data_IF_326167588367
#
_entry.id   IF_326167588367
#
_cell.length_a   1.000
_cell.length_b   1.000
_cell.length_c   1.000
_cell.angle_alpha   90.00
_cell.angle_beta   90.00
_cell.angle_gamma   90.00
#
_symmetry.space_group_name_H-M   'P 1'
#
loop_
_entity.id
_entity.type
_entity.pdbx_description
1 polymer ?
#
# COMPACT_ATOMS: atom_id res chain seq x y z
N UNK A 1 -30.81 17.10 -16.87
CA UNK A 1 -29.19 16.52 -16.85
C UNK A 1 -28.53 17.45 -15.70
N UNK A 2 -28.28 16.59 -14.73
CA UNK A 2 -27.16 17.26 -13.56
C UNK A 2 -27.59 16.92 -11.84
N UNK A 3 -27.47 15.52 -11.87
CA UNK A 3 -27.47 14.84 -10.53
C UNK A 3 -25.90 15.08 -10.31
N UNK A 4 -25.77 16.33 -9.56
CA UNK A 4 -24.75 16.02 -8.32
C UNK A 4 -24.61 15.29 -7.57
N UNK A 5 -23.86 13.99 -7.92
CA UNK A 5 -23.42 12.68 -7.16
C UNK A 5 -23.03 13.57 -5.80
N UNK A 6 -23.85 13.54 -4.87
CA UNK A 6 -23.28 13.97 -3.16
C UNK A 6 -21.75 13.19 -3.31
N UNK A 7 -21.41 12.24 -3.30
CA UNK A 7 -20.38 11.13 -3.18
C UNK A 7 -19.44 10.93 -4.45
N UNK A 8 -19.54 12.40 -5.31
CA UNK A 8 -18.49 12.37 -6.57
C UNK A 8 -17.14 13.32 -5.95
N UNK A 9 -16.08 12.91 -5.37
CA UNK A 9 -14.98 13.47 -5.15
C UNK A 9 -14.48 14.46 -6.18
N UNK A 10 -13.94 15.77 -5.66
CA UNK A 10 -13.24 16.94 -6.51
C UNK A 10 -12.54 16.27 -6.99
N UNK A 11 -12.20 17.13 -8.18
CA UNK A 11 -10.79 17.05 -9.17
C UNK A 11 -9.91 16.99 -8.45
N UNK A 12 -9.54 18.05 -7.81
CA UNK A 12 -8.86 18.46 -6.90
C UNK A 12 -7.94 17.20 -6.17
N UNK A 13 -9.06 16.85 -5.08
CA UNK A 13 -8.75 15.91 -4.34
C UNK A 13 -8.39 14.78 -4.95
N UNK A 14 -8.71 14.24 -6.06
CA UNK A 14 -8.20 13.03 -6.87
C UNK A 14 -6.71 13.59 -7.21
N UNK A 15 -6.06 14.35 -7.35
CA UNK A 15 -4.61 15.14 -7.62
C UNK A 15 -4.03 14.72 -6.78
N UNK A 16 -4.45 15.29 -6.13
CA UNK A 16 -3.44 15.62 -4.36
C UNK A 16 -3.63 14.58 -3.93
N UNK A 17 -4.47 13.34 -3.98
CA UNK A 17 -4.38 12.06 -3.11
C UNK A 17 -3.21 11.38 -4.61
N UNK A 18 -3.47 11.28 -5.62
CA UNK A 18 -2.38 10.80 -6.69
C UNK A 18 -0.92 10.99 -6.57
N UNK A 19 -0.82 12.46 -5.94
CA UNK A 19 0.59 13.49 -5.73
C UNK A 19 1.06 12.67 -4.72
N UNK A 20 0.14 12.52 -3.64
CA UNK A 20 0.70 11.52 -2.27
C UNK A 20 1.16 10.41 -2.69
N UNK A 21 0.45 9.80 -3.50
CA UNK A 21 0.77 8.08 -3.71
C UNK A 21 1.75 8.10 -4.60
N UNK A 22 1.95 8.87 -5.55
CA UNK A 22 3.12 8.78 -6.38
C UNK A 22 4.46 8.69 -5.90
N UNK A 23 4.65 9.11 -4.74
CA UNK A 23 6.20 8.58 -3.73
C UNK A 23 6.40 7.25 -3.47
N UNK A 24 5.10 6.78 -3.01
CA UNK A 24 5.03 5.37 -2.44
C UNK A 24 5.13 4.51 -3.49
N UNK A 25 4.21 4.68 -4.45
CA UNK A 25 4.67 3.32 -5.62
C UNK A 25 5.44 3.69 -6.42
N UNK A 26 6.45 5.02 -6.23
CA UNK A 26 7.35 4.77 -7.25
C UNK A 26 8.73 3.57 -6.27
N UNK A 27 8.41 4.12 -5.08
CA UNK A 27 9.25 3.50 -4.10
C UNK A 27 9.03 1.87 -4.07
N UNK A 28 7.81 1.54 -3.99
CA UNK A 28 7.46 0.14 -4.11
C UNK A 28 8.04 -0.47 -5.62
N UNK A 29 7.59 0.14 -6.03
CA UNK A 29 7.34 -0.68 -8.28
C UNK A 29 9.31 -0.56 -7.92
N UNK A 30 10.26 0.12 -7.76
CA UNK A 30 11.41 -0.16 -7.93
C UNK A 30 12.11 -1.07 -6.67
N UNK A 31 11.94 -1.36 -5.79
CA UNK A 31 11.82 -2.35 -4.84
C UNK A 31 11.01 -3.60 -5.24
N UNK A 32 10.41 -3.82 -5.72
CA UNK A 32 9.75 -4.68 -6.66
C UNK A 32 10.28 -5.59 -8.03
N UNK A 33 11.22 -4.54 -8.73
CA UNK A 33 11.91 -4.59 -9.46
C UNK A 33 13.38 -5.67 -9.33
N UNK A 34 13.86 -4.75 -8.19
CA UNK A 34 15.52 -4.88 -7.72
C UNK A 34 15.80 -5.97 -6.71
N UNK A 35 14.78 -5.72 -5.65
CA UNK A 35 14.66 -6.94 -4.88
C UNK A 35 15.40 -8.08 -5.07
N UNK A 36 14.67 -9.34 -6.22
CA UNK A 36 15.71 -10.31 -6.31
C UNK A 36 16.98 -10.38 -7.10
N UNK A 37 16.74 -9.50 -7.48
CA UNK A 37 18.51 -8.96 -7.92
C UNK A 37 19.49 -9.03 -6.56
N UNK A 38 18.96 -7.70 -6.12
CA UNK A 38 19.48 -7.87 -4.70
C UNK A 38 19.63 -8.96 -4.19
N UNK A 39 18.81 -9.87 -3.67
CA UNK A 39 19.01 -10.94 -3.07
C UNK A 39 19.86 -12.15 -3.37
N UNK A 40 20.28 -12.10 -4.76
CA UNK A 40 21.12 -13.13 -5.12
C UNK A 40 22.64 -12.62 -5.89
N UNK A 41 22.62 -11.02 -6.23
CA UNK A 41 23.88 -11.29 -6.59
C UNK A 41 24.76 -10.08 -5.21
N UNK A 42 23.78 -9.54 -4.83
CA UNK A 42 24.41 -8.14 -4.28
C UNK A 42 24.86 -9.39 -2.42
N UNK A 43 23.22 -10.16 -1.93
CA UNK A 43 23.94 -10.58 -0.46
C UNK A 43 24.24 -12.11 -0.59
N UNK A 44 24.20 -12.43 -2.08
CA UNK A 44 24.75 -14.08 -2.83
C UNK A 44 23.83 -15.28 -2.32
N UNK A 45 22.68 -14.53 -2.07
CA UNK A 45 21.51 -16.13 -1.90
C UNK A 45 21.75 -17.12 -3.32
N UNK A 46 21.68 -18.09 -2.73
CA UNK A 46 20.94 -19.27 -3.86
C UNK A 46 19.28 -18.79 -4.54
N UNK A 47 19.19 -18.22 -5.95
CA UNK A 47 18.12 -18.59 -6.62
C UNK A 47 16.97 -19.44 -5.43
N UNK A 48 17.45 -20.35 -4.94
CA UNK A 48 16.29 -21.48 -4.40
C UNK A 48 15.54 -20.44 -3.00
N UNK A 49 16.34 -20.02 -2.33
CA UNK A 49 16.31 -19.25 -1.06
C UNK A 49 15.75 -18.14 -1.46
N UNK A 50 16.49 -17.31 -2.70
CA UNK A 50 15.54 -15.63 -3.06
C UNK A 50 14.10 -15.85 -3.01
N UNK A 51 14.06 -17.32 -4.39
CA UNK A 51 12.58 -17.31 -4.08
C UNK A 51 11.43 -17.66 -2.91
N UNK A 52 12.08 -18.31 -2.01
CA UNK A 52 11.43 -18.44 -0.68
C UNK A 52 11.17 -17.51 -0.38
N UNK A 53 12.16 -16.84 0.29
CA UNK A 53 12.15 -15.52 0.79
C UNK A 53 10.77 -14.34 0.13
N UNK A 54 10.96 -14.02 -0.95
CA UNK A 54 9.88 -13.29 -1.64
C UNK A 54 8.58 -13.90 -1.85
N UNK A 55 8.50 -15.55 -2.18
CA UNK A 55 7.13 -16.48 -1.97
C UNK A 55 6.60 -16.02 -0.51
N UNK A 56 7.80 -16.21 0.60
CA UNK A 56 7.13 -15.77 1.90
C UNK A 56 6.38 -14.50 2.50
N UNK A 57 7.74 -13.25 1.76
CA UNK A 57 6.82 -12.26 1.55
C UNK A 57 6.11 -11.59 0.72
N UNK A 58 5.86 -12.24 -0.23
CA UNK A 58 4.82 -11.98 -0.99
C UNK A 58 3.27 -12.65 -0.31
N UNK A 59 3.63 -13.82 -0.04
CA UNK A 59 2.73 -14.57 0.55
C UNK A 59 1.60 -14.05 1.86
N UNK A 60 2.74 -13.54 2.67
CA UNK A 60 2.47 -12.05 3.84
C UNK A 60 1.16 -11.26 3.44
N UNK A 61 1.96 -10.36 2.52
CA UNK A 61 1.02 -9.67 1.88
C UNK A 61 -0.02 -9.66 1.14
N UNK A 62 -0.25 -10.94 0.38
CA UNK A 62 -1.54 -11.45 -0.41
C UNK A 62 -2.46 -11.89 1.27
N UNK A 63 -2.34 -12.21 2.71
CA UNK A 63 -3.43 -12.03 3.50
C UNK A 63 -3.71 -11.40 4.13
N UNK A 64 -2.45 -10.13 4.68
CA UNK A 64 -3.20 -9.11 5.01
C UNK A 64 -3.82 -7.75 4.48
N UNK A 65 -3.43 -7.37 2.89
CA UNK A 65 -4.39 -6.77 1.83
C UNK A 65 -5.44 -7.30 2.16
N UNK A 66 -6.42 -8.33 2.09
CA UNK A 66 -8.14 -8.59 2.26
C UNK A 66 -8.16 -8.12 4.05
N UNK A 67 -7.11 -8.60 5.00
CA UNK A 67 -7.87 -8.56 6.45
C UNK A 67 -7.73 -6.71 6.73
N UNK A 68 -6.88 -5.78 5.93
CA UNK A 68 -7.08 -4.92 5.84
C UNK A 68 -7.61 -3.93 5.69
N UNK A 69 -8.26 -4.41 4.54
CA UNK A 69 -9.24 -3.94 2.93
C UNK A 69 -10.60 -4.57 4.30
N UNK A 70 -10.98 -5.49 4.54
CA UNK A 70 -12.15 -5.57 5.44
C UNK A 70 -12.43 -4.74 7.00
N UNK A 71 -11.38 -4.68 7.42
CA UNK A 71 -10.68 -3.78 8.80
C UNK A 71 -11.42 -2.62 8.13
N UNK A 72 -10.82 -1.99 7.25
CA UNK A 72 -11.11 -0.39 6.90
C UNK A 72 -12.61 -0.53 6.42
N UNK A 73 -13.27 -1.39 5.58
CA UNK A 73 -14.47 -1.29 5.41
C UNK A 73 -15.74 -1.13 6.73
N UNK A 74 -15.10 -2.04 7.13
CA UNK A 74 -16.07 -2.32 8.68
C UNK A 74 -16.19 -1.29 9.52
N UNK A 75 -15.03 -0.46 9.09
CA UNK A 75 -14.25 0.45 10.34
C UNK A 75 -15.39 2.09 10.22
N UNK A 76 -16.42 2.25 11.51
CA UNK A 76 -17.50 2.96 11.36
C UNK A 76 -16.93 4.15 12.49
N UNK A 77 -16.32 5.43 11.83
CA UNK A 77 -15.75 6.43 12.75
C UNK A 77 -16.67 7.96 11.71
N UNK A 78 -16.80 8.93 13.00
CA UNK A 78 -17.24 10.32 12.99
C UNK A 78 -16.71 10.89 11.14
N UNK A 79 -15.20 10.56 11.40
CA UNK A 79 -14.97 10.25 9.70
C UNK A 79 -14.84 9.96 8.56
N UNK A 80 -16.09 9.29 8.67
CA UNK A 80 -16.13 8.05 7.19
C UNK A 80 -15.56 7.08 8.18
N UNK A 81 -15.92 5.94 6.59
CA UNK A 81 -15.36 4.54 6.59
C UNK A 81 -13.28 4.15 6.42
N UNK A 82 -13.00 4.99 5.57
CA UNK A 82 -11.91 4.77 4.94
C UNK A 82 -10.67 5.89 5.70
N UNK A 83 -11.76 7.08 6.34
CA UNK A 83 -10.42 8.05 6.30
C UNK A 83 -9.58 8.66 7.34
N UNK A 84 -10.13 7.88 8.57
CA UNK A 84 -8.87 7.28 9.90
C UNK A 84 -8.06 6.51 9.04
N UNK A 85 -8.22 5.64 8.18
CA UNK A 85 -7.11 4.62 7.83
C UNK A 85 -5.78 5.40 6.95
N UNK A 86 -6.28 6.42 5.87
CA UNK A 86 -5.80 7.09 5.14
C UNK A 86 -4.75 8.63 6.38
N UNK A 87 -5.34 8.77 7.14
CA UNK A 87 -4.98 9.89 8.02
C UNK A 87 -4.00 9.60 8.54
N UNK A 88 -4.22 8.59 9.62
CA UNK A 88 -3.24 7.88 10.48
C UNK A 88 -2.70 6.67 9.98
N UNK A 89 -2.44 5.99 9.16
CA UNK A 89 -1.67 5.17 8.30
C UNK A 89 0.05 5.32 8.25
N UNK A 90 0.10 6.74 8.45
CA UNK A 90 1.47 7.02 9.00
C UNK A 90 2.18 7.23 9.89
N UNK A 91 1.20 6.90 10.99
CA UNK A 91 1.80 6.75 12.00
C UNK A 91 1.94 5.24 12.85
N UNK A 92 1.97 4.38 12.36
CA UNK A 92 2.48 2.74 12.15
C UNK A 92 3.25 2.60 11.42
N UNK A 93 3.37 3.71 10.58
CA UNK A 93 4.32 3.31 9.52
C UNK A 93 6.22 4.51 9.86
N UNK A 94 5.58 5.49 10.43
CA UNK A 94 6.76 6.38 11.38
C UNK A 94 7.19 6.42 12.39
N UNK A 95 6.70 5.31 12.74
CA UNK A 95 7.60 4.43 14.20
C UNK A 95 8.11 3.42 13.98
N UNK A 96 7.68 1.98 13.10
CA UNK A 96 8.06 1.20 12.37
C UNK A 96 9.51 1.46 11.45
N UNK A 97 9.29 2.35 10.87
CA UNK A 97 10.76 2.53 10.27
C UNK A 97 11.56 3.98 10.34
#
# INVERSE_FOLDING_TARGET
MNEKNPDALTRKTKILYGAGDFGFSLTDTIIGVIFAIFLTDVAGLQPGYAAAAIFIGRSWDYINDPLIGHLSDRTRTRWGRRRPFLLFGFIPFGIAF
#
